data_IF_578229290041
#
_entry.id   IF_578229290041
#
_cell.length_a   1.000
_cell.length_b   1.000
_cell.length_c   1.000
_cell.angle_alpha   90.00
_cell.angle_beta   90.00
_cell.angle_gamma   90.00
#
_symmetry.space_group_name_H-M   'P 1'
#
loop_
_entity.id
_entity.type
_entity.pdbx_description
1 polymer ?
#
# COMPACT_ATOMS: atom_id res chain seq x y z
N UNK A 1 -28.36 2.30 -5.01
CA UNK A 1 -28.66 2.11 -6.33
C UNK A 1 -27.36 1.97 -6.85
N UNK A 2 -27.60 0.08 -8.18
CA UNK A 2 -26.22 -0.17 -8.47
C UNK A 2 -26.31 0.52 -9.99
N UNK A 3 -24.67 0.80 -10.19
CA UNK A 3 -25.02 1.59 -11.51
C UNK A 3 -25.33 0.75 -12.27
N UNK A 4 -25.96 1.14 -13.59
CA UNK A 4 -26.41 0.05 -14.77
C UNK A 4 -24.88 0.08 -15.45
N UNK A 5 -24.59 -1.20 -15.88
CA UNK A 5 -23.36 -1.56 -16.67
C UNK A 5 -23.30 -2.88 -17.64
N UNK A 6 -23.16 -2.93 -18.48
CA UNK A 6 -23.10 -3.51 -19.70
C UNK A 6 -21.92 -5.04 -18.70
N UNK A 7 -21.88 -6.21 -19.93
CA UNK A 7 -20.63 -7.03 -19.37
C UNK A 7 -19.46 -6.89 -19.62
N UNK A 8 -18.97 -5.60 -19.94
CA UNK A 8 -17.38 -5.34 -20.21
C UNK A 8 -17.23 -4.00 -18.70
N UNK A 9 -18.69 -4.19 -17.95
CA UNK A 9 -18.51 -3.19 -16.74
C UNK A 9 -18.45 -1.87 -17.15
N UNK A 10 -18.95 -1.54 -18.52
CA UNK A 10 -18.93 0.16 -18.97
C UNK A 10 -20.45 0.58 -18.44
N UNK A 11 -20.27 1.58 -17.65
CA UNK A 11 -21.44 3.08 -17.83
C UNK A 11 -21.82 3.40 -19.29
N UNK A 12 -23.15 3.92 -19.44
CA UNK A 12 -23.55 4.22 -20.59
C UNK A 12 -23.00 5.79 -20.61
N UNK A 13 -22.55 6.21 -21.91
CA UNK A 13 -22.93 7.93 -21.80
C UNK A 13 -23.42 8.55 -21.36
N UNK A 14 -23.10 9.72 -20.16
CA UNK A 14 -23.88 10.74 -19.70
C UNK A 14 -24.80 10.77 -20.27
N UNK A 15 -25.24 11.43 -21.35
CA UNK A 15 -26.35 11.61 -22.16
C UNK A 15 -27.28 10.51 -22.32
N UNK A 16 -26.91 9.60 -22.48
CA UNK A 16 -27.94 8.42 -22.30
C UNK A 16 -28.38 7.94 -20.76
N UNK A 17 -27.71 8.09 -19.86
CA UNK A 17 -27.44 7.51 -18.93
C UNK A 17 -28.50 8.87 -17.81
N UNK A 18 -28.12 9.77 -18.47
CA UNK A 18 -29.25 11.70 -17.83
C UNK A 18 -30.70 11.01 -18.32
N UNK A 19 -30.80 10.79 -19.49
CA UNK A 19 -32.16 10.00 -19.85
C UNK A 19 -32.80 9.38 -18.99
N UNK A 20 -32.00 8.18 -18.78
CA UNK A 20 -32.40 6.97 -17.64
C UNK A 20 -33.01 7.36 -16.31
N UNK A 21 -31.89 7.88 -15.73
CA UNK A 21 -32.01 8.28 -14.86
C UNK A 21 -32.93 9.54 -14.50
N UNK A 22 -33.26 10.25 -15.20
CA UNK A 22 -33.82 11.79 -14.57
C UNK A 22 -33.25 12.73 -14.43
N UNK A 23 -31.59 12.70 -14.50
CA UNK A 23 -30.93 13.28 -13.42
C UNK A 23 -29.77 14.09 -14.60
N UNK A 24 -29.61 15.94 -14.48
CA UNK A 24 -28.75 16.46 -15.24
C UNK A 24 -27.47 15.94 -15.80
N UNK A 25 -26.90 16.38 -16.98
CA UNK A 25 -25.80 15.66 -17.43
C UNK A 25 -24.39 16.72 -16.21
N UNK A 26 -25.39 17.95 -15.92
CA UNK A 26 -24.24 18.15 -15.53
C UNK A 26 -23.97 17.81 -13.97
N UNK A 27 -24.71 17.32 -13.07
CA UNK A 27 -25.10 16.90 -12.00
C UNK A 27 -24.25 15.45 -12.26
N UNK A 28 -24.57 14.64 -13.21
CA UNK A 28 -23.47 13.84 -13.98
C UNK A 28 -22.05 13.46 -13.58
N UNK A 29 -21.85 14.79 -14.32
CA UNK A 29 -20.57 15.07 -14.25
C UNK A 29 -19.89 15.32 -12.92
N UNK A 30 -20.23 16.04 -12.07
CA UNK A 30 -20.32 16.17 -10.66
C UNK A 30 -19.88 14.35 -9.78
N UNK A 31 -21.03 13.99 -10.02
CA UNK A 31 -20.60 12.73 -9.19
C UNK A 31 -19.93 11.98 -9.58
N UNK A 32 -19.44 12.24 -11.12
CA UNK A 32 -18.49 11.12 -12.28
C UNK A 32 -16.85 11.33 -11.44
N UNK A 33 -16.62 12.63 -11.29
CA UNK A 33 -15.60 13.60 -10.56
C UNK A 33 -15.20 12.74 -9.29
N UNK A 34 -16.34 12.87 -8.38
CA UNK A 34 -16.54 12.54 -7.38
C UNK A 34 -16.13 10.60 -6.86
N UNK A 35 -16.94 9.82 -7.60
CA UNK A 35 -16.25 8.51 -8.29
C UNK A 35 -15.07 8.06 -8.75
N UNK A 36 -14.52 9.13 -10.14
CA UNK A 36 -13.25 8.77 -9.93
C UNK A 36 -12.04 9.06 -8.49
N UNK A 37 -12.58 9.86 -8.24
CA UNK A 37 -11.73 10.78 -7.07
C UNK A 37 -11.79 9.60 -5.70
N UNK A 38 -12.96 8.54 -5.85
CA UNK A 38 -12.74 6.80 -5.17
C UNK A 38 -12.47 6.20 -6.08
N UNK A 39 -11.78 6.11 -6.94
CA UNK A 39 -11.23 4.66 -7.81
C UNK A 39 -12.08 3.89 -7.97
N UNK A 40 -13.54 4.07 -8.05
CA UNK A 40 -14.56 3.23 -8.31
C UNK A 40 -15.00 3.26 -9.55
N UNK A 41 -14.15 4.40 -10.46
CA UNK A 41 -14.60 4.29 -12.32
C UNK A 41 -13.31 5.05 -12.58
N UNK A 42 -12.96 4.40 -13.87
CA UNK A 42 -12.06 4.99 -14.60
C UNK A 42 -12.88 6.01 -16.23
N UNK A 43 -12.30 6.73 -16.44
CA UNK A 43 -12.62 7.67 -17.49
C UNK A 43 -11.29 7.76 -18.46
N UNK A 44 -11.41 6.95 -19.66
CA UNK A 44 -10.40 6.98 -20.78
C UNK A 44 -11.25 7.82 -22.10
N UNK A 45 -10.40 8.25 -22.54
CA UNK A 45 -10.88 8.74 -24.20
C UNK A 45 -10.91 8.13 -25.11
N UNK A 46 -11.91 8.04 -25.84
CA UNK A 46 -12.37 6.92 -26.75
C UNK A 46 -12.80 5.52 -26.04
N UNK A 47 -12.35 5.34 -24.88
CA UNK A 47 -13.15 4.14 -23.69
C UNK A 47 -14.04 4.78 -23.28
N UNK A 48 -14.43 5.51 -22.86
CA UNK A 48 -15.79 5.48 -21.81
C UNK A 48 -15.23 5.46 -20.86
N UNK A 49 -16.62 5.59 -19.98
CA UNK A 49 -16.62 5.04 -18.68
C UNK A 49 -16.74 3.90 -18.24
N UNK A 50 -15.89 3.44 -17.32
CA UNK A 50 -15.51 1.84 -16.50
C UNK A 50 -16.01 1.81 -15.54
N UNK A 51 -16.93 1.15 -14.44
CA UNK A 51 -16.87 0.80 -13.68
C UNK A 51 -15.20 0.02 -12.83
N UNK A 52 -14.57 0.11 -12.18
CA UNK A 52 -13.72 -0.65 -11.18
C UNK A 52 -13.55 -1.08 -10.43
N UNK A 53 -13.08 -2.36 -9.97
CA UNK A 53 -13.23 -3.56 -8.62
C UNK A 53 -12.80 -2.35 -7.69
N UNK A 54 -13.49 -3.18 -6.58
CA UNK A 54 -13.30 -1.73 -5.50
C UNK A 54 -12.23 -1.79 -4.62
N UNK A 55 -11.73 -0.90 -4.67
CA UNK A 55 -10.08 -0.91 -3.93
C UNK A 55 -10.18 0.48 -3.06
N UNK A 56 -9.91 -0.26 -1.33
CA UNK A 56 -10.31 0.77 -0.38
C UNK A 56 -8.69 1.15 -0.38
N UNK A 57 -7.64 1.05 -0.78
CA UNK A 57 -6.76 2.13 -0.73
C UNK A 57 -6.95 3.31 -1.81
N UNK A 58 -7.70 2.94 -2.92
CA UNK A 58 -7.85 4.18 -4.00
C UNK A 58 -8.78 5.02 -3.12
N UNK A 59 -9.67 5.04 -1.91
CA UNK A 59 -10.50 5.81 -1.61
C UNK A 59 -9.86 6.19 -0.30
N UNK A 60 -8.94 5.48 0.21
CA UNK A 60 -8.36 6.29 1.46
C UNK A 60 -7.62 7.35 0.83
N UNK A 61 -6.75 7.26 -0.09
CA UNK A 61 -5.66 7.88 -0.84
C UNK A 61 -5.94 9.84 -0.89
N UNK A 62 -6.71 10.47 -1.30
CA UNK A 62 -6.88 11.42 -1.19
C UNK A 62 -6.92 12.29 0.01
N UNK A 63 -8.24 11.59 0.95
CA UNK A 63 -7.45 12.15 2.26
C UNK A 63 -6.55 11.73 2.91
N UNK A 64 -5.32 10.96 3.09
CA UNK A 64 -4.27 10.43 3.44
C UNK A 64 -3.46 11.96 2.52
N UNK A 65 -3.42 12.17 1.58
CA UNK A 65 -2.65 12.92 1.21
C UNK A 65 -2.89 14.21 1.21
N UNK A 66 -4.33 15.08 1.03
CA UNK A 66 -4.78 16.01 2.47
C UNK A 66 -4.14 16.34 3.61
N UNK A 67 -4.37 15.21 4.52
CA UNK A 67 -4.05 15.15 6.14
C UNK A 67 -2.44 15.48 5.96
N UNK A 68 -1.54 14.29 5.32
CA UNK A 68 -0.39 14.63 5.49
C UNK A 68 0.36 16.14 4.86
N UNK A 69 -0.42 16.71 3.85
CA UNK A 69 0.00 18.24 3.08
C UNK A 69 -0.44 19.03 3.94
N UNK A 70 -1.10 19.21 4.27
CA UNK A 70 -1.81 19.77 5.69
C UNK A 70 -1.59 19.93 7.02
N UNK A 71 -0.12 18.63 7.39
CA UNK A 71 0.22 18.64 8.13
C UNK A 71 -1.06 18.26 9.86
N UNK A 72 -1.92 17.40 9.29
CA UNK A 72 -3.42 17.05 10.72
C UNK A 72 -2.36 15.54 10.80
N UNK A 73 -1.98 14.95 10.34
CA UNK A 73 -1.31 13.75 10.54
C UNK A 73 0.00 13.59 10.44
N UNK A 74 1.11 12.39 11.42
CA UNK A 74 2.65 12.43 10.81
C UNK A 74 2.23 10.71 10.98
N UNK A 75 3.22 10.67 9.61
CA UNK A 75 3.76 9.66 9.28
C UNK A 75 3.88 8.34 10.40
N UNK A 76 4.06 8.63 11.32
CA UNK A 76 4.66 7.64 12.91
C UNK A 76 3.38 7.51 13.04
N UNK A 77 2.23 8.29 13.45
CA UNK A 77 0.78 7.52 13.53
C UNK A 77 0.63 6.54 13.04
N UNK A 78 0.95 6.73 11.54
CA UNK A 78 0.14 5.75 10.66
C UNK A 78 1.01 4.70 10.43
N UNK A 79 2.45 4.28 10.63
CA UNK A 79 3.54 3.53 10.81
C UNK A 79 3.04 2.87 12.50
N UNK A 80 2.33 3.10 13.34
CA UNK A 80 2.26 2.75 14.49
C UNK A 80 0.71 1.99 14.21
N UNK A 81 -0.36 2.26 13.73
CA UNK A 81 -1.20 1.26 12.85
C UNK A 81 -0.85 0.23 12.13
N UNK A 82 -0.38 0.63 11.12
CA UNK A 82 0.56 -0.53 10.30
C UNK A 82 1.29 -1.56 11.50
N UNK A 83 2.06 -0.97 11.87
CA UNK A 83 2.81 -2.16 12.91
C UNK A 83 1.49 -2.73 13.84
N UNK A 84 0.22 -2.24 14.44
CA UNK A 84 -0.65 -3.45 15.23
C UNK A 84 -1.08 -4.36 13.98
N UNK A 85 -1.82 -3.48 12.74
CA UNK A 85 -2.18 -4.39 12.06
C UNK A 85 -1.58 -5.69 11.69
N UNK A 86 -0.34 -5.51 11.22
CA UNK A 86 0.32 -6.64 10.43
C UNK A 86 1.37 -7.31 11.86
N UNK A 87 0.87 -7.09 12.95
CA UNK A 87 1.31 -7.59 14.15
C UNK A 87 0.43 -9.11 14.39
N UNK A 88 -1.16 -8.11 14.73
CA UNK A 88 -1.93 -9.30 14.78
C UNK A 88 -2.28 -9.92 13.76
N UNK A 89 -1.79 -10.05 12.50
CA UNK A 89 -2.67 -10.79 11.43
C UNK A 89 -1.24 -11.70 10.83
N UNK A 90 -0.16 -11.07 11.25
CA UNK A 90 0.90 -12.40 10.54
C UNK A 90 1.01 -13.63 11.11
N UNK A 91 0.71 -14.34 12.18
CA UNK A 91 0.36 -15.56 11.58
C UNK A 91 -0.46 -16.38 10.86
N UNK A 92 -1.58 -15.67 11.05
CA UNK A 92 -2.67 -16.24 10.04
C UNK A 92 -2.29 -16.42 8.33
N UNK A 93 -1.68 -14.75 8.24
CA UNK A 93 -1.21 -14.50 6.78
C UNK A 93 0.11 -15.47 6.74
N UNK A 94 0.66 -15.82 7.03
CA UNK A 94 1.82 -16.58 7.61
C UNK A 94 1.79 -18.05 6.99
N UNK A 95 0.77 -18.32 7.63
CA UNK A 95 -0.05 -19.42 7.52
C UNK A 95 -0.64 -19.95 6.36
N UNK A 96 -0.79 -18.70 5.50
CA UNK A 96 -1.74 -18.95 4.53
C UNK A 96 -1.04 -19.22 2.76
N UNK A 97 0.34 -18.80 3.47
CA UNK A 97 0.87 -18.41 2.03
C UNK A 97 1.83 -20.24 1.36
N UNK A 98 1.25 -20.33 0.27
CA UNK A 98 2.19 -21.28 -0.44
C UNK A 98 3.29 -21.04 -0.98
N UNK A 99 4.10 -22.22 -1.14
CA UNK A 99 5.83 -22.52 -1.22
C UNK A 99 6.08 -21.88 -2.39
N UNK A 100 5.26 -21.04 -3.47
CA UNK A 100 5.82 -20.11 -4.45
C UNK A 100 5.66 -18.91 -4.06
N UNK A 101 4.63 -18.51 -2.78
CA UNK A 101 5.02 -17.18 -2.47
C UNK A 101 6.29 -17.46 -1.53
N UNK A 102 6.52 -17.95 -0.48
CA UNK A 102 7.65 -18.17 0.19
C UNK A 102 9.21 -18.19 -0.78
N UNK A 103 9.14 -18.67 -2.26
CA UNK A 103 10.06 -18.60 -2.51
C UNK A 103 10.30 -17.24 -3.29
N UNK A 104 9.42 -16.70 -3.71
CA UNK A 104 9.19 -15.35 -4.38
C UNK A 104 9.90 -14.34 -3.21
N UNK A 105 9.36 -14.42 -2.10
CA UNK A 105 9.89 -13.23 -0.99
C UNK A 105 10.91 -13.55 -0.86
N UNK A 106 11.76 -15.13 -0.37
CA UNK A 106 13.42 -15.00 -0.49
C UNK A 106 13.94 -14.78 -1.62
N UNK A 107 13.63 -14.76 -2.96
CA UNK A 107 14.30 -14.26 -3.93
C UNK A 107 14.29 -12.75 -4.24
N UNK A 108 13.17 -12.32 -3.88
CA UNK A 108 12.74 -10.80 -3.88
C UNK A 108 13.71 -10.28 -2.87
N UNK A 109 14.07 -10.64 -1.47
CA UNK A 109 15.20 -10.26 -0.72
C UNK A 109 16.29 -10.45 -0.75
N UNK A 110 17.11 -11.83 -1.60
CA UNK A 110 18.23 -11.94 -1.98
C UNK A 110 18.87 -11.17 -2.97
N UNK A 111 18.20 -10.68 -3.96
CA UNK A 111 18.26 -9.74 -5.14
C UNK A 111 18.16 -8.39 -4.30
N UNK A 112 17.25 -8.03 -3.40
CA UNK A 112 17.48 -6.24 -3.03
C UNK A 112 18.52 -6.81 -2.11
N UNK A 113 18.74 -7.35 -0.84
CA UNK A 113 20.27 -7.29 -0.63
C UNK A 113 21.40 -7.12 -1.45
N UNK A 114 21.44 -8.35 -2.58
CA UNK A 114 22.43 -7.81 -3.64
C UNK A 114 22.73 -6.25 -4.24
N UNK A 115 21.28 -6.28 -4.77
CA UNK A 115 21.16 -4.52 -5.22
C UNK A 115 21.64 -3.37 -4.15
N UNK A 116 21.43 -3.62 -2.92
CA UNK A 116 22.03 -2.37 -1.76
C UNK A 116 23.53 -2.40 -1.65
N UNK A 117 24.34 -3.87 -2.07
CA UNK A 117 25.55 -3.79 -2.18
C UNK A 117 25.94 -3.44 -2.89
N UNK A 118 25.59 -3.47 -4.87
CA UNK A 118 26.25 -3.38 -5.24
C UNK A 118 25.61 -1.55 -6.03
N UNK A 119 24.63 -0.95 -5.55
CA UNK A 119 24.32 0.36 -5.80
C UNK A 119 24.04 0.81 -4.78
N UNK A 120 24.85 1.36 -4.06
CA UNK A 120 24.53 2.32 -2.72
C UNK A 120 23.93 3.62 -2.95
N UNK A 121 22.83 3.86 -1.91
CA UNK A 121 22.14 5.51 -2.81
C UNK A 121 20.64 5.15 -2.78
N UNK A 122 20.53 4.12 -3.25
CA UNK A 122 19.17 3.71 -3.69
C UNK A 122 18.17 2.57 -2.87
N UNK A 123 17.30 3.58 -1.70
CA UNK A 123 16.16 2.75 -1.52
C UNK A 123 15.19 1.87 -2.08
N UNK A 124 14.88 0.72 -1.49
CA UNK A 124 14.34 -0.66 -2.25
C UNK A 124 12.78 -0.05 -1.87
N UNK A 125 12.22 1.19 -2.35
CA UNK A 125 10.95 1.23 -2.35
C UNK A 125 9.81 0.39 -2.27
N UNK A 126 9.93 -0.31 -3.14
CA UNK A 126 9.11 -0.87 -4.64
C UNK A 126 9.46 -2.28 -3.49
N UNK A 127 10.36 -2.77 -3.89
CA UNK A 127 10.76 -4.18 -2.99
C UNK A 127 10.11 -4.56 -1.60
N UNK A 128 10.07 -3.23 -1.07
CA UNK A 128 9.58 -3.05 0.48
C UNK A 128 8.37 -3.17 0.72
N UNK A 129 7.99 -2.76 -0.21
CA UNK A 129 6.04 -2.25 -0.43
C UNK A 129 5.63 -4.23 -0.17
N UNK A 130 6.26 -4.83 -1.51
CA UNK A 130 5.92 -5.94 -2.52
C UNK A 130 5.97 -7.08 -1.18
N UNK A 131 7.49 -6.59 -0.63
CA UNK A 131 7.70 -7.54 0.67
C UNK A 131 6.49 -7.76 1.56
N UNK A 132 5.92 -6.66 2.04
CA UNK A 132 4.88 -6.49 3.17
C UNK A 132 3.84 -6.68 2.96
N UNK A 133 3.71 -6.08 1.66
CA UNK A 133 2.16 -6.27 1.37
C UNK A 133 1.61 -7.88 0.73
N UNK A 134 2.46 -8.25 -0.22
CA UNK A 134 2.37 -9.84 -0.52
C UNK A 134 2.70 -10.97 0.74
N UNK A 135 2.99 -10.92 1.95
CA UNK A 135 2.75 -11.54 2.99
C UNK A 135 1.11 -11.75 3.56
N UNK A 136 0.16 -10.22 3.32
CA UNK A 136 -1.13 -10.77 3.73
C UNK A 136 -2.22 -10.60 2.83
N UNK A 137 -1.91 -10.54 1.35
CA UNK A 137 -2.18 -10.63 0.41
C UNK A 137 -3.82 -11.62 -0.04
N UNK A 138 -3.04 -12.93 0.65
CA UNK A 138 -4.14 -14.05 0.87
C UNK A 138 -5.24 -14.05 1.73
N UNK A 139 -4.82 -12.91 2.30
CA UNK A 139 -6.18 -12.93 3.58
C UNK A 139 -7.49 -12.08 2.65
N UNK A 140 -8.43 -12.91 2.93
CA UNK A 140 -9.53 -12.09 2.41
C UNK A 140 -10.30 -11.24 2.85
N UNK A 141 -9.33 -10.03 3.33
CA UNK A 141 -9.48 -8.94 4.08
C UNK A 141 -9.62 -7.91 2.98
N UNK A 142 -10.24 -7.00 2.35
CA UNK A 142 -9.68 -6.00 1.17
C UNK A 142 -9.55 -4.77 2.51
N UNK A 143 -10.31 -4.62 3.19
CA UNK A 143 -9.79 -3.41 4.19
C UNK A 143 -8.64 -3.41 4.74
N UNK A 144 -8.25 -5.06 5.32
CA UNK A 144 -6.82 -4.77 5.78
C UNK A 144 -5.79 -4.55 4.73
N UNK A 145 -6.07 -5.09 3.43
CA UNK A 145 -5.27 -4.61 2.22
C UNK A 145 -4.90 -3.43 1.90
N UNK A 146 -6.20 -2.77 2.13
CA UNK A 146 -5.84 -1.44 1.24
C UNK A 146 -5.59 -0.28 2.63
N UNK A 147 -5.83 -0.63 3.83
CA UNK A 147 -4.82 0.16 4.96
C UNK A 147 -3.28 -0.15 4.25
N UNK A 148 -2.79 -1.13 4.56
CA UNK A 148 -1.68 -1.54 4.27
C UNK A 148 -0.98 -1.05 2.67
N UNK A 149 -1.58 -1.17 1.80
CA UNK A 149 -1.12 -0.01 0.79
C UNK A 149 -1.47 1.26 0.75
N UNK A 150 -2.47 1.84 1.33
CA UNK A 150 -2.08 2.97 1.65
C UNK A 150 -1.26 4.02 2.31
N UNK A 151 -0.08 2.35 3.49
CA UNK A 151 0.22 3.18 3.94
C UNK A 151 1.59 3.20 3.14
N UNK A 152 2.31 2.75 2.31
CA UNK A 152 2.73 3.20 1.34
C UNK A 152 2.74 4.09 0.12
N UNK A 153 1.75 4.59 0.03
CA UNK A 153 1.59 5.94 -0.47
C UNK A 153 1.61 7.16 0.24
N UNK A 154 1.43 7.31 1.96
CA UNK A 154 1.45 8.10 2.94
C UNK A 154 3.70 7.98 3.06
N UNK A 155 3.84 6.57 2.88
CA UNK A 155 5.69 6.87 3.02
C UNK A 155 6.07 7.18 1.87
N UNK A 156 5.68 7.14 0.89
CA UNK A 156 6.67 7.69 -0.59
C UNK A 156 5.97 9.71 -0.20
N UNK A 157 4.91 10.11 0.24
CA UNK A 157 4.58 11.33 0.57
C UNK A 157 5.65 11.98 1.60
N UNK A 158 5.90 11.10 2.36
CA UNK A 158 6.53 11.44 3.67
C UNK A 158 8.30 12.17 2.89
N UNK A 159 8.35 11.83 2.35
CA UNK A 159 9.77 11.67 1.78
C UNK A 159 11.14 11.61 2.55
N UNK A 160 11.10 9.89 3.17
CA UNK A 160 11.50 9.53 4.36
C UNK A 160 12.61 8.86 3.38
N UNK A 161 12.32 8.59 2.02
CA UNK A 161 13.30 7.46 0.79
C UNK A 161 14.12 8.74 0.31
N UNK A 162 14.16 9.57 0.40
CA UNK A 162 15.45 10.41 0.71
C UNK A 162 16.75 10.69 0.91
N UNK A 163 16.59 10.26 2.22
CA UNK A 163 17.58 10.28 3.19
C UNK A 163 18.49 8.57 3.54
N UNK A 164 18.88 8.14 2.21
CA UNK A 164 19.58 6.92 2.66
C UNK A 164 20.48 6.55 4.24
N UNK A 165 20.39 5.91 4.79
CA UNK A 165 20.76 5.04 5.82
C UNK A 165 20.87 3.76 5.67
N UNK A 166 22.25 3.78 4.91
CA UNK A 166 22.84 2.48 4.18
C UNK A 166 22.37 1.36 5.24
N UNK A 167 22.86 1.46 6.20
CA UNK A 167 23.54 0.77 7.45
C UNK A 167 22.06 0.39 7.89
N UNK A 168 21.02 1.28 8.29
CA UNK A 168 19.84 0.91 8.40
C UNK A 168 18.84 0.05 7.87
N UNK A 169 19.53 0.80 6.28
CA UNK A 169 18.38 -0.31 5.01
C UNK A 169 19.12 -1.73 5.25
N UNK A 170 20.49 -1.79 5.18
CA UNK A 170 20.82 -3.33 5.08
C UNK A 170 19.97 -4.36 5.95
N UNK A 171 19.65 -3.55 7.37
CA UNK A 171 19.43 -3.79 8.44
C UNK A 171 17.98 -3.98 8.36
N UNK A 172 17.38 -3.70 7.97
CA UNK A 172 15.96 -3.45 7.93
C UNK A 172 15.63 -5.08 6.70
N UNK A 173 16.66 -5.12 5.87
CA UNK A 173 16.65 -6.35 4.74
C UNK A 173 17.01 -7.70 5.02
N UNK A 174 17.79 -7.16 6.07
CA UNK A 174 18.35 -8.79 7.20
C UNK A 174 17.46 -9.01 7.96
N UNK A 175 16.60 -8.44 8.40
CA UNK A 175 15.48 -8.77 9.19
C UNK A 175 14.30 -9.66 8.24
N UNK A 176 13.89 -9.42 7.08
CA UNK A 176 13.29 -9.76 6.10
C UNK A 176 13.73 -10.79 5.91
N UNK A 177 15.10 -11.34 5.35
CA UNK A 177 15.16 -12.45 5.09
C UNK A 177 14.95 -13.66 6.10
N UNK A 178 15.88 -12.80 7.89
CA UNK A 178 15.16 -13.68 8.77
C UNK A 178 13.87 -14.17 9.52
N UNK A 179 12.73 -12.80 8.73
CA UNK A 179 11.35 -13.37 8.68
C UNK A 179 10.71 -14.52 7.76
N UNK A 180 11.12 -14.31 6.16
CA UNK A 180 10.91 -15.63 5.29
C UNK A 180 11.62 -16.91 5.79
N UNK A 181 13.12 -17.23 6.51
CA UNK A 181 13.49 -18.30 7.22
C UNK A 181 12.34 -18.84 8.21
N UNK A 182 11.93 -18.12 9.02
CA UNK A 182 11.14 -18.47 10.16
C UNK A 182 9.74 -18.73 9.49
N UNK A 183 9.31 -18.00 8.61
CA UNK A 183 8.13 -18.51 7.59
C UNK A 183 8.07 -19.67 6.72
N UNK A 184 9.08 -19.87 6.11
CA UNK A 184 9.75 -21.44 5.55
C UNK A 184 9.81 -22.60 6.92
N UNK A 185 10.23 -22.70 7.98
CA UNK A 185 10.47 -23.24 9.08
C UNK A 185 9.10 -23.82 9.53
N UNK A 186 7.89 -22.99 9.29
CA UNK A 186 7.16 -22.58 9.84
C UNK A 186 6.91 -22.50 11.58
N UNK A 187 8.39 -21.36 11.58
CA UNK A 187 8.28 -21.19 13.30
C UNK A 187 7.99 -19.45 13.08
N UNK A 188 5.99 -19.72 13.05
CA UNK A 188 5.69 -18.33 12.52
C UNK A 188 5.64 -17.53 13.94
N UNK A 189 5.66 -17.75 15.40
CA UNK A 189 5.74 -16.84 16.51
C UNK A 189 7.19 -16.61 16.52
N UNK A 190 8.44 -17.33 15.91
CA UNK A 190 9.48 -16.59 15.82
C UNK A 190 9.74 -15.13 15.10
N UNK A 191 9.10 -15.81 13.30
CA UNK A 191 8.47 -15.06 12.73
C UNK A 191 8.12 -13.41 13.28
N UNK A 192 7.31 -13.28 13.69
CA UNK A 192 6.70 -12.46 14.31
C UNK A 192 7.36 -11.45 15.25
N UNK A 193 8.36 -12.33 16.35
CA UNK A 193 8.69 -11.60 17.43
C UNK A 193 10.03 -10.67 16.18
N UNK A 194 10.46 -11.60 15.03
CA UNK A 194 11.41 -10.70 14.44
C UNK A 194 10.60 -9.10 13.25
N UNK A 195 9.35 -9.49 13.00
CA UNK A 195 8.75 -8.58 12.32
C UNK A 195 8.23 -7.46 13.07
N UNK A 196 8.50 -7.64 14.44
CA UNK A 196 8.26 -6.77 15.64
C UNK A 196 9.17 -5.95 15.85
N UNK A 197 10.40 -6.42 16.06
CA UNK A 197 11.64 -5.97 15.88
C UNK A 197 12.28 -4.96 14.82
N UNK A 198 11.69 -5.40 13.38
CA UNK A 198 11.45 -4.69 12.83
C UNK A 198 11.25 -3.63 11.84
N UNK A 199 9.49 -3.43 12.69
CA UNK A 199 8.96 -2.49 12.45
C UNK A 199 9.70 -1.47 13.79
N UNK A 200 10.07 -1.43 14.97
CA UNK A 200 10.74 -0.93 16.14
C UNK A 200 12.50 -0.66 15.46
N UNK A 201 12.88 -0.97 14.28
CA UNK A 201 14.19 -0.26 13.89
C UNK A 201 13.82 0.83 13.13
N UNK A 202 12.38 1.34 12.71
CA UNK A 202 11.75 2.57 12.34
C UNK A 202 11.98 3.89 13.84
N UNK A 203 12.01 3.54 14.81
CA UNK A 203 11.78 4.44 15.50
C UNK A 203 13.06 4.67 16.45
N UNK A 204 14.39 3.21 16.22
CA UNK A 204 16.09 3.42 16.50
C UNK A 204 16.40 4.40 15.60
N UNK A 205 16.21 4.99 14.48
CA UNK A 205 16.30 5.39 13.43
C UNK A 205 16.98 6.95 13.96
N UNK A 206 18.54 7.30 13.94
CA UNK A 206 18.54 8.61 14.55
C UNK A 206 17.53 9.58 13.22
N UNK A 207 17.39 10.88 14.02
CA UNK A 207 16.26 11.82 13.21
C UNK A 207 17.16 12.80 12.73
N UNK A 208 17.04 12.82 11.09
CA UNK A 208 17.85 14.08 10.95
C UNK A 208 16.16 14.43 9.78
N UNK A 209 14.87 15.01 10.95
CA UNK A 209 13.62 15.53 10.58
C UNK A 209 13.63 16.66 10.68
N UNK A 210 14.17 17.55 10.28
CA UNK A 210 14.07 19.28 9.92
C UNK A 210 12.54 18.75 8.93
N UNK A 211 11.50 19.60 9.77
CA UNK A 211 10.39 20.05 9.22
C UNK A 211 10.68 20.49 7.81
N UNK A 212 10.37 19.84 7.41
CA UNK A 212 10.48 20.68 5.65
C UNK A 212 8.82 21.93 5.83
N UNK A 213 9.44 22.82 6.72
CA UNK A 213 8.34 24.03 6.71
C UNK A 213 8.43 24.89 4.79
N UNK A 214 7.81 24.08 3.87
CA UNK A 214 6.50 24.99 3.16
C UNK A 214 6.90 26.25 3.22
N UNK A 215 7.19 27.13 2.96
CA UNK A 215 7.30 29.06 2.95
C UNK A 215 6.42 28.97 1.70
#
# INVERSE_FOLDING_TARGET
AALPVDTDQRIPPLNILSKQLGISVATLREQLEEARSMGVVEVKPKAGIRKLPYDFSAALKPGLTYAMHGGCISYSQFADLRKHLETVYFIEAAQSLDYQVINYLDDLVTSTLTTIKETPGKVPVKAHREFHTLIYKDLKNQYLNGILEAFWDVYHLSGLEVYPDFTYIERVWQYHARIVEQIRNCNYSAGLSLLIEHMDLFNQREKPIQRLTFE
#
